data_IF_334572700620
#
_entry.id   IF_334572700620
#
_cell.length_a   1.000
_cell.length_b   1.000
_cell.length_c   1.000
_cell.angle_alpha   90.00
_cell.angle_beta   90.00
_cell.angle_gamma   90.00
#
_symmetry.space_group_name_H-M   'P 1'
#
loop_
_entity.id
_entity.type
_entity.pdbx_description
1 polymer ?
#
# COMPACT_ATOMS: atom_id res chain seq x y z
N UNK A 1 -31.75 -14.58 -130.36
CA UNK A 1 -31.24 -14.62 -129.02
C UNK A 1 -30.75 -12.75 -128.81
N UNK A 2 -30.69 -12.08 -129.99
CA UNK A 2 -30.24 -10.55 -129.64
C UNK A 2 -31.24 -9.49 -129.15
N UNK A 3 -32.67 -10.22 -128.91
CA UNK A 3 -33.42 -9.25 -128.84
C UNK A 3 -33.60 -9.80 -126.96
N UNK A 4 -33.72 -11.01 -127.14
CA UNK A 4 -33.42 -11.64 -125.38
C UNK A 4 -32.29 -11.55 -124.40
N UNK A 5 -30.81 -10.95 -125.23
CA UNK A 5 -29.85 -10.46 -124.16
C UNK A 5 -30.48 -8.88 -123.82
N UNK A 6 -30.77 -8.38 -125.36
CA UNK A 6 -31.12 -6.87 -124.81
C UNK A 6 -32.20 -6.82 -123.22
N UNK A 7 -32.89 -7.66 -123.59
CA UNK A 7 -34.14 -7.51 -122.63
C UNK A 7 -33.57 -7.99 -121.43
N UNK A 8 -32.73 -9.03 -121.09
CA UNK A 8 -31.48 -9.35 -120.05
C UNK A 8 -30.69 -8.24 -119.29
N UNK A 9 -30.07 -7.22 -120.43
CA UNK A 9 -29.22 -6.88 -119.78
C UNK A 9 -29.92 -5.31 -119.16
N UNK A 10 -30.98 -5.00 -120.09
CA UNK A 10 -32.15 -4.06 -119.21
C UNK A 10 -32.73 -3.99 -118.08
N UNK A 11 -32.58 -5.83 -117.76
CA UNK A 11 -33.45 -5.99 -116.76
C UNK A 11 -32.16 -6.28 -115.12
N UNK A 12 -30.68 -6.54 -116.05
CA UNK A 12 -29.85 -6.11 -115.34
C UNK A 12 -29.65 -5.20 -114.93
N UNK A 13 -29.45 -4.31 -115.91
CA UNK A 13 -29.36 -2.40 -115.35
C UNK A 13 -29.89 -1.65 -114.30
N UNK A 14 -31.48 -2.43 -114.48
CA UNK A 14 -32.54 -2.23 -113.87
C UNK A 14 -32.53 -2.53 -112.33
N UNK A 15 -31.98 -4.16 -111.96
CA UNK A 15 -31.82 -5.12 -110.68
C UNK A 15 -30.19 -4.11 -110.35
N UNK A 16 -29.62 -3.57 -111.05
CA UNK A 16 -28.16 -2.99 -110.59
C UNK A 16 -28.38 -1.58 -109.79
N UNK A 17 -29.51 -1.10 -110.42
CA UNK A 17 -30.08 0.51 -109.64
C UNK A 17 -30.78 0.26 -108.58
N UNK A 18 -31.39 -0.98 -108.70
CA UNK A 18 -32.39 -1.38 -107.82
C UNK A 18 -31.22 -1.51 -106.50
N UNK A 19 -30.46 -2.58 -106.75
CA UNK A 19 -29.26 -2.97 -105.81
C UNK A 19 -29.20 -1.45 -105.46
N UNK A 20 -28.55 -0.55 -105.88
CA UNK A 20 -27.61 0.88 -105.63
C UNK A 20 -28.48 1.57 -104.88
N UNK A 21 -29.87 1.47 -104.58
CA UNK A 21 -30.62 2.26 -104.04
C UNK A 21 -30.94 1.48 -103.02
N UNK A 22 -30.79 0.27 -102.81
CA UNK A 22 -30.96 -0.63 -101.48
C UNK A 22 -29.69 0.08 -101.23
N UNK A 23 -28.46 -0.12 -101.13
CA UNK A 23 -26.87 0.03 -100.76
C UNK A 23 -27.18 1.18 -100.03
N UNK A 24 -27.73 2.67 -100.73
CA UNK A 24 -27.77 3.47 -100.59
C UNK A 24 -28.65 3.89 -99.08
N UNK A 25 -29.33 2.88 -99.11
CA UNK A 25 -31.17 3.64 -98.12
C UNK A 25 -30.41 2.77 -96.78
N UNK A 26 -29.68 1.62 -97.02
CA UNK A 26 -29.30 0.63 -95.67
C UNK A 26 -27.76 0.01 -95.39
N UNK A 27 -26.82 0.97 -96.44
CA UNK A 27 -25.50 0.51 -96.30
C UNK A 27 -25.34 -0.72 -97.15
N UNK A 28 -23.65 -0.76 -97.19
CA UNK A 28 -23.01 -1.76 -97.72
C UNK A 28 -22.64 -3.05 -96.76
N UNK A 29 -23.04 -3.82 -97.11
CA UNK A 29 -23.10 -5.33 -96.14
C UNK A 29 -21.68 -6.12 -96.17
N UNK A 30 -20.61 -5.95 -97.07
CA UNK A 30 -19.64 -7.15 -97.40
C UNK A 30 -18.29 -6.28 -96.62
N UNK A 31 -18.28 -5.21 -95.79
CA UNK A 31 -17.16 -5.28 -95.05
C UNK A 31 -16.66 -6.02 -93.73
N UNK A 32 -16.36 -6.73 -94.16
CA UNK A 32 -16.12 -8.19 -93.06
C UNK A 32 -15.53 -7.75 -91.96
N UNK A 33 -16.31 -7.19 -91.04
CA UNK A 33 -15.76 -7.64 -89.20
C UNK A 33 -16.92 -7.53 -88.57
N UNK A 34 -16.96 -8.28 -87.58
CA UNK A 34 -18.16 -8.77 -86.66
C UNK A 34 -18.05 -7.53 -85.39
N UNK A 35 -18.76 -6.64 -85.04
CA UNK A 35 -19.28 -5.83 -84.17
C UNK A 35 -20.28 -5.26 -83.83
N UNK A 36 -20.94 -6.09 -83.12
CA UNK A 36 -22.21 -5.77 -82.53
C UNK A 36 -22.71 -4.36 -82.17
N UNK A 37 -23.90 -3.86 -82.25
CA UNK A 37 -24.20 -2.51 -82.32
C UNK A 37 -24.03 -1.39 -82.04
N UNK A 38 -23.86 -0.98 -83.46
CA UNK A 38 -23.89 0.42 -83.48
C UNK A 38 -24.21 0.63 -85.23
N UNK A 39 -25.50 0.92 -85.47
CA UNK A 39 -26.09 1.15 -86.96
C UNK A 39 -26.42 2.43 -86.87
N UNK A 40 -25.29 3.04 -87.14
CA UNK A 40 -25.13 4.50 -87.33
C UNK A 40 -24.34 4.55 -88.47
N UNK A 41 -24.21 6.18 -89.50
CA UNK A 41 -23.23 6.65 -89.94
C UNK A 41 -21.58 6.82 -89.69
N UNK A 42 -20.94 6.67 -90.58
CA UNK A 42 -19.64 6.86 -90.42
C UNK A 42 -19.27 7.81 -89.63
N UNK A 43 -19.85 8.98 -89.41
CA UNK A 43 -19.07 10.32 -88.27
C UNK A 43 -19.86 9.67 -87.01
N UNK A 44 -20.87 9.39 -86.78
CA UNK A 44 -21.21 8.72 -85.33
C UNK A 44 -20.38 7.86 -84.50
N UNK A 45 -20.30 6.97 -85.31
CA UNK A 45 -19.29 5.73 -85.05
C UNK A 45 -18.07 6.18 -84.67
N UNK A 46 -17.18 7.31 -85.26
CA UNK A 46 -16.21 7.66 -85.43
C UNK A 46 -16.39 8.27 -83.85
N UNK A 47 -17.34 9.37 -83.65
CA UNK A 47 -17.65 9.68 -82.13
C UNK A 47 -17.71 9.45 -81.02
N UNK A 48 -18.55 7.71 -81.46
CA UNK A 48 -18.55 6.84 -80.20
C UNK A 48 -17.34 6.09 -79.77
N UNK A 49 -16.38 6.09 -80.87
CA UNK A 49 -15.40 4.85 -80.27
C UNK A 49 -14.22 5.85 -79.98
N UNK A 50 -13.95 7.23 -80.30
CA UNK A 50 -13.56 8.20 -79.41
C UNK A 50 -13.78 8.62 -78.37
N UNK A 51 -15.13 7.94 -78.07
CA UNK A 51 -15.65 8.20 -76.39
C UNK A 51 -15.16 7.34 -75.65
N UNK A 52 -15.72 5.93 -76.38
CA UNK A 52 -14.85 5.07 -76.17
C UNK A 52 -13.08 4.87 -75.81
N UNK A 53 -12.76 5.37 -76.34
CA UNK A 53 -10.94 5.25 -75.99
C UNK A 53 -11.09 6.44 -74.72
N UNK A 54 -11.75 7.67 -74.66
CA UNK A 54 -11.25 8.33 -73.63
C UNK A 54 -11.73 7.70 -72.46
N UNK A 55 -12.54 6.69 -72.08
CA UNK A 55 -13.08 6.15 -71.10
C UNK A 55 -12.81 5.34 -70.34
N UNK A 56 -11.42 4.61 -71.17
CA UNK A 56 -10.59 3.63 -71.11
C UNK A 56 -9.48 4.04 -70.63
N UNK A 57 -8.81 5.30 -71.43
CA UNK A 57 -7.74 6.18 -71.04
C UNK A 57 -8.19 6.90 -70.04
N UNK A 58 -9.08 7.31 -69.52
CA UNK A 58 -9.53 7.73 -68.48
C UNK A 58 -9.68 6.06 -67.05
N UNK A 59 -9.92 5.30 -67.35
CA UNK A 59 -9.85 4.03 -66.15
C UNK A 59 -8.43 3.78 -66.08
N UNK A 60 -7.52 3.74 -67.11
CA UNK A 60 -6.33 3.60 -66.69
C UNK A 60 -5.29 4.40 -66.55
N UNK A 61 -5.91 6.04 -66.19
CA UNK A 61 -5.48 7.23 -65.66
C UNK A 61 -6.04 6.82 -63.75
N UNK A 62 -6.79 6.60 -63.68
CA UNK A 62 -7.90 5.87 -61.89
C UNK A 62 -7.04 4.76 -61.62
N UNK A 63 -6.72 3.99 -62.62
CA UNK A 63 -6.30 2.76 -62.03
C UNK A 63 -4.57 2.81 -61.89
N UNK A 64 -3.98 3.58 -62.69
CA UNK A 64 -2.58 3.76 -62.35
C UNK A 64 -2.41 4.53 -61.30
N UNK A 65 -2.93 5.64 -60.93
CA UNK A 65 -3.46 6.40 -59.49
C UNK A 65 -3.33 5.68 -58.27
N UNK A 66 -4.61 4.46 -58.30
CA UNK A 66 -4.74 3.42 -57.42
C UNK A 66 -3.67 2.39 -56.68
N UNK A 67 -2.79 2.34 -58.07
CA UNK A 67 -1.48 0.96 -58.15
C UNK A 67 -0.30 2.07 -57.16
N UNK A 68 0.22 3.18 -57.47
CA UNK A 68 1.16 3.76 -56.60
C UNK A 68 0.50 4.49 -55.55
N UNK A 69 -0.70 4.39 -54.99
CA UNK A 69 -1.10 4.78 -53.97
C UNK A 69 -0.66 3.39 -52.53
N UNK A 70 -1.64 2.24 -53.29
CA UNK A 70 -1.22 0.91 -52.87
C UNK A 70 -0.04 0.25 -52.68
N UNK A 71 1.00 0.81 -53.41
CA UNK A 71 2.62 0.58 -53.64
C UNK A 71 3.24 1.74 -52.52
N UNK A 72 2.70 2.50 -52.35
CA UNK A 72 3.26 3.44 -51.20
C UNK A 72 2.63 3.16 -49.52
N UNK A 73 1.35 2.37 -49.66
CA UNK A 73 1.06 1.86 -48.95
C UNK A 73 1.47 0.46 -47.92
N UNK A 74 1.83 -0.12 -49.10
CA UNK A 74 2.54 -1.85 -48.74
C UNK A 74 4.09 -1.32 -48.80
N UNK A 75 4.44 -0.25 -49.09
CA UNK A 75 6.21 -0.20 -48.42
C UNK A 75 5.89 0.66 -46.97
N UNK A 76 4.74 0.88 -46.84
CA UNK A 76 4.65 1.50 -45.62
C UNK A 76 4.40 0.59 -44.23
N UNK A 77 3.78 -0.15 -44.89
CA UNK A 77 3.13 -1.94 -44.04
C UNK A 77 4.42 -2.32 -43.80
N UNK A 78 4.97 -2.63 -45.20
CA UNK A 78 6.19 -3.23 -44.74
C UNK A 78 7.85 -3.04 -44.16
N UNK A 79 7.85 -1.49 -44.22
CA UNK A 79 8.55 -0.60 -43.17
C UNK A 79 8.18 -1.16 -41.63
N UNK A 80 6.47 -1.00 -41.35
CA UNK A 80 6.28 -0.82 -39.82
C UNK A 80 5.99 -2.52 -40.06
N UNK A 81 6.02 -3.34 -40.49
CA UNK A 81 6.41 -5.11 -39.94
C UNK A 81 7.63 -5.32 -39.77
N UNK A 82 8.65 -4.27 -40.94
CA UNK A 82 10.28 -4.80 -40.30
C UNK A 82 10.73 -3.94 -39.22
N UNK A 83 10.41 -2.72 -38.77
CA UNK A 83 10.48 -2.16 -37.45
C UNK A 83 10.04 -3.20 -36.25
N UNK A 84 8.41 -3.68 -36.07
CA UNK A 84 8.33 -4.37 -35.23
C UNK A 84 9.32 -6.30 -34.71
N UNK A 85 9.42 -6.56 -36.41
CA UNK A 85 10.79 -7.79 -36.49
C UNK A 85 11.73 -7.16 -35.86
N UNK A 86 12.35 -6.12 -36.56
CA UNK A 86 13.78 -5.74 -35.70
C UNK A 86 13.61 -5.29 -33.92
N UNK A 87 12.47 -5.00 -33.35
CA UNK A 87 12.37 -5.40 -32.19
C UNK A 87 12.40 -6.81 -31.77
N UNK A 88 11.96 -7.56 -32.62
CA UNK A 88 11.93 -9.42 -32.15
C UNK A 88 13.05 -9.85 -32.29
N UNK A 89 14.17 -9.64 -33.33
CA UNK A 89 15.11 -10.46 -33.74
C UNK A 89 16.54 -10.03 -33.55
N UNK A 90 15.81 -9.25 -32.54
CA UNK A 90 17.47 -8.43 -32.08
C UNK A 90 18.58 -9.92 -30.89
N UNK A 91 17.49 -10.96 -30.63
CA UNK A 91 18.39 -12.01 -29.45
C UNK A 91 19.05 -13.07 -30.49
N UNK A 92 19.65 -13.08 -31.54
CA UNK A 92 20.14 -14.34 -32.78
C UNK A 92 21.18 -14.15 -32.98
N UNK A 93 22.57 -13.37 -33.08
CA UNK A 93 23.22 -13.16 -33.95
C UNK A 93 24.33 -12.05 -33.66
N UNK A 94 25.54 -13.01 -33.19
CA UNK A 94 26.85 -12.22 -32.93
C UNK A 94 27.77 -10.84 -33.83
N UNK A 95 28.02 -10.08 -33.36
CA UNK A 95 29.28 -9.36 -34.63
C UNK A 95 28.93 -8.32 -34.54
N UNK A 96 29.55 -7.48 -33.92
CA UNK A 96 30.48 -5.99 -34.65
C UNK A 96 29.16 -4.79 -35.04
N UNK A 97 29.21 -3.81 -34.40
CA UNK A 97 29.13 -2.30 -35.06
C UNK A 97 27.89 -1.72 -34.99
N UNK A 98 28.26 -0.41 -34.32
CA UNK A 98 27.71 0.67 -34.93
C UNK A 98 25.84 1.21 -34.47
N UNK A 99 25.88 2.17 -33.57
CA UNK A 99 25.33 3.41 -33.29
C UNK A 99 23.52 3.54 -33.66
N UNK A 100 22.85 3.99 -33.36
CA UNK A 100 21.81 4.92 -33.09
C UNK A 100 20.28 4.56 -32.70
N UNK A 101 19.92 4.60 -31.39
CA UNK A 101 18.30 5.08 -31.26
C UNK A 101 18.08 4.50 -29.55
N UNK A 102 17.79 5.53 -28.86
CA UNK A 102 17.43 4.91 -27.45
C UNK A 102 15.63 4.27 -27.22
N UNK A 103 15.39 3.10 -26.73
CA UNK A 103 14.64 3.26 -25.36
C UNK A 103 13.52 2.76 -25.37
N UNK A 104 13.30 1.60 -25.97
CA UNK A 104 12.11 0.67 -25.69
C UNK A 104 12.17 -1.07 -25.89
N UNK A 105 13.25 -1.20 -26.86
CA UNK A 105 13.34 -2.78 -26.89
C UNK A 105 14.47 -3.41 -25.77
N UNK A 106 15.39 -2.58 -25.30
CA UNK A 106 16.33 -2.75 -24.39
C UNK A 106 15.68 -3.04 -22.77
N UNK A 107 14.37 -2.65 -22.90
CA UNK A 107 14.13 -2.85 -21.31
C UNK A 107 13.52 -4.49 -21.15
N UNK A 108 12.95 -4.41 -22.28
CA UNK A 108 12.21 -6.19 -21.92
C UNK A 108 12.99 -6.99 -21.98
N UNK A 109 14.25 -7.38 -22.48
CA UNK A 109 15.10 -8.51 -22.59
C UNK A 109 16.03 -7.90 -21.14
N UNK A 110 16.22 -6.99 -21.18
CA UNK A 110 17.11 -6.28 -19.11
C UNK A 110 15.98 -7.29 -18.59
N UNK A 111 14.67 -6.65 -18.43
CA UNK A 111 13.72 -7.73 -17.35
C UNK A 111 13.71 -8.80 -17.50
N UNK A 112 13.35 -9.78 -18.99
CA UNK A 112 13.45 -11.18 -18.97
C UNK A 112 15.09 -11.53 -18.22
N UNK A 113 16.19 -10.95 -18.41
CA UNK A 113 17.28 -11.40 -18.38
C UNK A 113 17.16 -11.21 -16.26
N UNK A 114 16.92 -9.85 -15.86
CA UNK A 114 16.40 -9.45 -14.61
C UNK A 114 15.63 -11.10 -13.48
N UNK A 115 14.81 -11.48 -14.73
CA UNK A 115 13.68 -12.45 -13.94
C UNK A 115 14.45 -13.30 -14.24
N UNK A 116 14.83 -14.01 -14.76
CA UNK A 116 16.01 -15.35 -15.03
C UNK A 116 17.03 -15.59 -13.64
N UNK A 117 17.57 -14.31 -13.43
CA UNK A 117 18.22 -14.22 -12.00
C UNK A 117 17.52 -13.86 -10.92
N UNK A 118 16.45 -13.18 -10.89
CA UNK A 118 15.39 -13.66 -9.57
C UNK A 118 14.82 -15.18 -9.59
N UNK A 119 15.00 -16.11 -9.92
CA UNK A 119 14.21 -16.99 -10.56
C UNK A 119 15.51 -18.04 -10.02
N UNK A 120 16.89 -17.80 -10.57
CA UNK A 120 17.66 -18.67 -9.84
C UNK A 120 18.15 -18.18 -8.27
N UNK A 121 18.03 -16.84 -7.90
CA UNK A 121 18.46 -16.28 -6.69
C UNK A 121 17.24 -17.21 -5.62
N UNK A 122 15.89 -17.60 -6.15
CA UNK A 122 14.82 -18.25 -5.34
C UNK A 122 15.17 -20.01 -5.25
N UNK A 123 15.48 -20.25 -6.35
CA UNK A 123 16.04 -21.36 -6.54
C UNK A 123 17.51 -21.88 -5.70
N UNK A 124 18.45 -21.18 -5.37
CA UNK A 124 19.50 -20.93 -4.55
C UNK A 124 19.25 -21.27 -2.75
N UNK A 125 17.67 -19.82 -3.08
CA UNK A 125 17.63 -20.12 -1.51
C UNK A 125 16.32 -21.37 -1.05
N UNK A 126 16.05 -21.71 -1.64
CA UNK A 126 15.00 -23.15 -1.13
C UNK A 126 15.65 -24.19 -1.52
N UNK A 127 17.28 -24.39 -2.05
CA UNK A 127 18.23 -24.99 -2.04
C UNK A 127 19.02 -25.57 -0.41
N UNK A 128 19.14 -23.61 -0.47
CA UNK A 128 19.62 -23.64 0.73
C UNK A 128 18.55 -23.86 2.25
N UNK A 129 17.26 -23.54 2.09
CA UNK A 129 16.19 -23.91 3.48
C UNK A 129 15.82 -24.94 3.22
N UNK A 130 16.53 -26.19 2.59
CA UNK A 130 16.12 -27.52 2.37
C UNK A 130 17.63 -28.13 3.04
N UNK A 131 18.51 -27.68 2.82
CA UNK A 131 19.96 -28.02 3.91
C UNK A 131 19.51 -27.82 5.27
N UNK A 132 19.32 -26.51 5.13
CA UNK A 132 18.90 -26.21 6.94
C UNK A 132 17.13 -27.07 7.29
N UNK A 133 16.67 -27.33 6.88
CA UNK A 133 15.91 -28.37 6.90
C UNK A 133 16.39 -29.56 7.66
N UNK A 134 16.99 -30.28 6.41
CA UNK A 134 17.70 -31.38 6.73
C UNK A 134 18.89 -31.53 8.34
N UNK A 135 19.65 -30.30 8.23
CA UNK A 135 20.22 -30.17 9.15
C UNK A 135 19.39 -29.71 10.92
N UNK A 136 18.04 -29.09 10.98
CA UNK A 136 17.43 -29.17 11.76
C UNK A 136 16.75 -30.49 12.23
N UNK A 137 16.35 -31.01 10.99
CA UNK A 137 16.16 -32.73 11.09
C UNK A 137 16.61 -33.74 12.18
N UNK A 138 18.29 -33.43 11.17
CA UNK A 138 19.27 -34.06 11.89
C UNK A 138 19.17 -34.05 13.43
N UNK A 139 19.25 -32.44 14.20
CA UNK A 139 19.71 -31.97 15.39
C UNK A 139 18.45 -32.89 16.26
N UNK A 140 17.29 -32.31 15.65
CA UNK A 140 15.57 -33.36 16.44
C UNK A 140 16.24 -34.62 16.27
N UNK A 141 16.57 -35.59 15.75
CA UNK A 141 16.54 -36.91 15.47
C UNK A 141 17.53 -36.75 16.85
N UNK A 142 18.94 -35.70 16.94
CA UNK A 142 19.62 -36.87 17.62
C UNK A 142 19.59 -36.24 19.21
N UNK A 143 18.60 -35.21 19.61
CA UNK A 143 17.87 -34.92 20.81
C UNK A 143 16.94 -35.50 20.97
N UNK A 144 15.98 -36.28 20.09
CA UNK A 144 14.78 -37.08 19.95
C UNK A 144 15.94 -38.62 20.60
N UNK A 145 17.05 -38.98 19.97
CA UNK A 145 17.50 -40.10 20.37
C UNK A 145 18.26 -39.63 22.15
N UNK A 146 18.65 -38.97 22.08
CA UNK A 146 18.98 -38.23 23.81
C UNK A 146 17.98 -38.55 24.79
N UNK A 147 17.21 -37.89 24.41
CA UNK A 147 15.86 -38.12 25.27
C UNK A 147 14.98 -39.45 25.61
N UNK A 148 14.70 -40.28 24.17
CA UNK A 148 15.39 -41.66 24.21
C UNK A 148 16.11 -42.54 25.17
N UNK A 149 17.60 -42.48 25.13
CA UNK A 149 18.76 -42.43 25.88
C UNK A 149 18.41 -42.41 27.38
N UNK A 150 17.89 -41.07 27.54
CA UNK A 150 17.53 -40.75 29.23
C UNK A 150 16.11 -41.23 29.18
N UNK A 151 15.26 -41.41 28.83
CA UNK A 151 13.90 -42.43 28.94
C UNK A 151 14.19 -43.75 28.99
N UNK A 152 14.86 -44.15 28.37
CA UNK A 152 15.52 -45.65 28.31
C UNK A 152 16.14 -45.86 29.54
N UNK A 153 16.85 -45.12 29.70
CA UNK A 153 17.86 -44.94 31.44
C UNK A 153 16.86 -44.71 32.66
N UNK A 154 16.04 -43.62 32.37
CA UNK A 154 14.63 -43.46 33.39
C UNK A 154 14.00 -45.20 33.57
N UNK A 155 13.58 -45.30 31.90
CA UNK A 155 12.76 -46.57 32.09
C UNK A 155 13.04 -47.78 32.62
N UNK A 156 14.50 -47.83 32.06
CA UNK A 156 15.53 -48.81 33.15
C UNK A 156 15.31 -48.55 34.62
N UNK A 157 15.17 -47.72 34.96
CA UNK A 157 14.88 -47.00 36.77
C UNK A 157 13.13 -47.05 36.90
N UNK A 158 12.09 -46.98 35.80
CA UNK A 158 10.21 -46.96 36.48
C UNK A 158 10.19 -48.85 36.33
N UNK A 159 10.66 -49.55 35.17
CA UNK A 159 10.19 -50.65 34.77
C UNK A 159 10.22 -51.80 36.22
N UNK A 160 10.74 -50.76 37.35
CA UNK A 160 10.97 -52.01 38.72
C UNK A 160 9.95 -51.30 39.55
N UNK A 161 8.53 -50.43 39.32
CA UNK A 161 7.86 -48.95 40.33
C UNK A 161 6.92 -49.78 40.60
N UNK A 162 6.73 -51.43 40.69
CA UNK A 162 5.42 -51.41 41.43
C UNK A 162 6.34 -52.04 42.91
N UNK A 163 5.43 -51.25 43.81
CA UNK A 163 5.75 -51.63 45.21
C UNK A 163 7.20 -50.68 45.85
N UNK A 164 6.38 -50.38 46.38
CA UNK A 164 7.52 -49.55 47.90
C UNK A 164 8.65 -48.97 48.01
N UNK A 165 9.29 -48.37 48.41
CA UNK A 165 9.91 -47.09 49.39
C UNK A 165 11.50 -47.80 49.33
N UNK A 166 12.28 -46.69 48.93
CA UNK A 166 13.87 -46.73 49.42
C UNK A 166 15.24 -47.29 48.56
N UNK A 167 15.45 -46.34 48.21
CA UNK A 167 16.85 -46.38 48.04
C UNK A 167 17.56 -46.72 47.66
N UNK A 168 18.47 -47.09 46.35
CA UNK A 168 19.05 -45.80 45.76
C UNK A 168 20.13 -46.64 44.54
N UNK A 169 20.88 -45.94 44.28
CA UNK A 169 21.44 -44.67 43.86
C UNK A 169 21.87 -43.89 42.72
N UNK A 170 20.95 -42.62 42.66
CA UNK A 170 21.54 -41.17 41.99
C UNK A 170 21.77 -40.51 43.52
N UNK A 171 22.55 -40.77 44.31
CA UNK A 171 22.66 -40.78 45.91
C UNK A 171 23.20 -39.14 46.13
N UNK A 172 23.14 -38.24 44.79
CA UNK A 172 23.89 -36.79 45.06
C UNK A 172 22.91 -35.78 45.39
N UNK A 173 21.82 -35.72 44.37
CA UNK A 173 20.27 -34.96 44.24
C UNK A 173 19.14 -35.04 44.90
N UNK A 174 19.32 -36.51 45.58
CA UNK A 174 18.50 -37.45 46.08
C UNK A 174 18.39 -36.13 47.99
N UNK A 175 19.43 -36.37 48.49
CA UNK A 175 19.49 -35.55 49.32
C UNK A 175 19.59 -34.21 50.01
N UNK A 176 20.06 -33.80 48.16
CA UNK A 176 20.04 -31.98 48.22
C UNK A 176 18.13 -32.11 48.13
N UNK A 177 17.81 -32.51 47.53
CA UNK A 177 15.70 -32.42 47.49
C UNK A 177 15.41 -32.83 48.57
N UNK A 178 15.74 -33.61 49.56
CA UNK A 178 15.19 -33.74 50.96
C UNK A 178 15.56 -32.50 51.64
N UNK A 179 17.03 -32.37 51.63
CA UNK A 179 17.55 -30.95 52.41
C UNK A 179 16.66 -29.51 52.08
N UNK A 180 16.38 -29.24 51.02
CA UNK A 180 15.50 -28.30 50.52
C UNK A 180 14.00 -28.53 50.62
N UNK A 181 13.43 -29.49 51.22
CA UNK A 181 12.42 -29.74 51.19
C UNK A 181 12.17 -29.78 52.34
N UNK A 182 12.45 -29.75 53.39
CA UNK A 182 13.20 -29.66 54.78
C UNK A 182 12.99 -28.25 55.18
N UNK A 183 13.76 -27.56 54.67
CA UNK A 183 13.49 -26.49 54.65
C UNK A 183 12.87 -25.51 53.94
N UNK A 184 11.96 -25.89 53.03
CA UNK A 184 10.77 -25.86 52.81
C UNK A 184 9.98 -26.11 54.28
N UNK A 185 9.50 -26.77 54.39
CA UNK A 185 8.81 -27.51 55.54
C UNK A 185 9.20 -26.42 57.14
N UNK A 186 10.74 -25.94 57.35
CA UNK A 186 11.04 -25.19 58.35
C UNK A 186 10.71 -23.37 57.93
N UNK A 187 10.47 -23.33 56.37
CA UNK A 187 10.04 -21.78 56.57
C UNK A 187 8.63 -22.00 56.76
N UNK A 188 7.91 -22.65 56.14
CA UNK A 188 6.37 -22.90 56.33
C UNK A 188 6.08 -22.71 57.63
N UNK A 189 6.53 -23.33 58.43
CA UNK A 189 6.28 -23.27 60.13
C UNK A 189 6.86 -22.07 60.57
N UNK A 190 7.42 -21.73 59.93
CA UNK A 190 8.35 -20.29 60.56
C UNK A 190 7.17 -18.76 59.98
N UNK A 191 6.64 -19.03 58.98
CA UNK A 191 5.52 -18.40 58.50
C UNK A 191 4.60 -18.41 59.01
N UNK A 192 4.13 -19.73 59.57
CA UNK A 192 2.53 -19.65 60.51
C UNK A 192 2.61 -19.13 61.83
N UNK A 193 4.31 -19.03 62.54
CA UNK A 193 4.28 -18.97 63.81
C UNK A 193 4.52 -17.02 63.92
N UNK A 194 5.11 -16.72 62.83
CA UNK A 194 4.76 -14.99 62.19
C UNK A 194 3.73 -14.47 62.02
N UNK A 195 2.74 -15.09 61.49
CA UNK A 195 1.46 -15.25 61.05
C UNK A 195 0.37 -15.05 62.52
N UNK A 196 0.77 -15.90 63.19
CA UNK A 196 0.16 -16.07 64.76
C UNK A 196 0.55 -14.37 65.43
N UNK A 197 2.03 -14.37 65.57
CA UNK A 197 2.85 -13.13 66.50
C UNK A 197 2.10 -11.50 65.47
N UNK A 198 1.96 -11.51 64.32
CA UNK A 198 1.49 -10.49 63.82
C UNK A 198 -0.34 -10.69 64.09
N UNK A 199 -0.89 -11.60 64.09
CA UNK A 199 -2.32 -11.48 64.56
C UNK A 199 -2.39 -10.71 66.04
N UNK A 200 -1.36 -11.71 66.99
CA UNK A 200 -1.13 -10.83 68.09
C UNK A 200 -0.74 -9.72 68.48
N UNK A 201 0.29 -9.50 67.48
CA UNK A 201 0.72 -7.68 67.86
C UNK A 201 -0.58 -7.01 67.33
N UNK A 202 -1.43 -7.11 66.01
CA UNK A 202 -2.61 -6.54 65.48
C UNK A 202 -3.22 -6.19 66.86
N UNK A 203 -3.82 -7.53 67.81
CA UNK A 203 -4.84 -7.45 69.04
C UNK A 203 -4.46 -6.70 69.75
N UNK A 204 -2.79 -6.46 70.18
CA UNK A 204 -2.65 -5.78 71.38
C UNK A 204 -2.54 -4.08 70.80
N UNK A 205 -2.03 -4.00 69.57
CA UNK A 205 -2.29 -3.12 68.73
C UNK A 205 -3.67 -2.25 69.07
N UNK A 206 -4.58 -3.12 68.48
CA UNK A 206 -6.44 -2.45 68.83
C UNK A 206 -6.42 -2.11 70.18
N UNK A 207 -6.15 -3.19 70.95
CA UNK A 207 -6.53 -2.90 72.47
C UNK A 207 -5.47 -1.71 73.32
N UNK A 208 -4.26 -1.10 72.74
CA UNK A 208 -3.64 -0.15 73.03
C UNK A 208 -3.70 1.21 72.82
N UNK A 209 -4.34 1.22 71.23
CA UNK A 209 -4.94 2.09 70.55
C UNK A 209 -6.97 2.63 71.47
N UNK A 210 -7.53 1.62 71.78
CA UNK A 210 -8.51 1.42 72.88
C UNK A 210 -8.50 2.53 74.16
N UNK A 211 -7.37 1.79 74.78
CA UNK A 211 -6.80 2.24 75.92
C UNK A 211 -6.42 3.65 75.82
N UNK A 212 -5.53 4.40 75.20
CA UNK A 212 -5.02 5.78 74.64
C UNK A 212 -6.27 6.65 74.65
N UNK A 213 -7.09 5.73 73.81
CA UNK A 213 -8.68 6.62 73.58
C UNK A 213 -9.25 6.83 75.09
N UNK A 214 -8.91 5.72 75.80
CA UNK A 214 -10.01 5.94 77.05
C UNK A 214 -9.07 6.62 78.01
N UNK A 215 -7.97 6.92 78.32
CA UNK A 215 -6.99 7.58 78.86
C UNK A 215 -6.71 9.46 77.84
N UNK A 216 -7.55 9.46 76.97
CA UNK A 216 -7.25 10.95 76.15
C UNK A 216 -8.71 11.29 76.64
N UNK A 217 -9.62 10.82 76.56
CA UNK A 217 -10.90 11.03 77.24
C UNK A 217 -11.22 11.36 78.45
N UNK A 218 -10.17 10.54 79.18
CA UNK A 218 -10.50 10.62 80.74
C UNK A 218 -9.29 12.03 80.93
N UNK A 219 -8.45 11.82 80.37
CA UNK A 219 -7.87 13.43 80.36
C UNK A 219 -8.61 14.95 80.07
N UNK A 220 -8.99 14.72 78.90
CA UNK A 220 -9.99 15.98 78.78
C UNK A 220 -10.98 16.03 80.15
N UNK A 221 -11.84 15.09 80.37
CA UNK A 221 -12.43 15.35 81.49
C UNK A 221 -11.79 15.62 82.68
N UNK A 222 -10.96 15.79 83.06
CA UNK A 222 -9.80 15.69 84.35
C UNK A 222 -9.25 17.23 84.08
N UNK A 223 -9.00 17.94 82.64
CA UNK A 223 -8.55 18.97 82.42
C UNK A 223 -9.76 20.30 82.50
N UNK A 224 -11.07 19.62 82.69
CA UNK A 224 -12.08 20.76 82.95
C UNK A 224 -12.44 20.98 84.54
N UNK A 225 -12.27 21.83 84.63
CA UNK A 225 -12.61 22.26 86.04
C UNK A 225 -13.97 22.32 86.55
N UNK A 226 -14.98 21.59 86.88
CA UNK A 226 -16.08 21.11 87.44
C UNK A 226 -16.42 22.37 87.64
N UNK A 227 -17.55 22.56 87.04
CA UNK A 227 -18.52 23.81 87.36
C UNK A 227 -19.85 23.52 88.38
N UNK A 228 -19.24 23.28 90.02
CA UNK A 228 -20.14 23.49 90.84
C UNK A 228 -22.25 22.67 91.28
N UNK A 229 -22.30 21.54 91.53
CA UNK A 229 -23.15 21.83 92.87
C UNK A 229 -22.87 20.87 93.78
N UNK A 230 -23.14 21.34 94.86
CA UNK A 230 -23.94 20.67 96.23
C UNK A 230 -22.74 20.47 97.07
N UNK A 231 -22.96 20.71 98.06
CA UNK A 231 -22.77 20.72 99.36
C UNK A 231 -22.79 19.23 100.23
N UNK A 232 -22.19 18.62 101.20
CA UNK A 232 -21.99 17.99 102.28
C UNK A 232 -20.78 17.84 102.79
N UNK A 233 -20.29 18.02 104.30
CA UNK A 233 -19.52 17.98 105.51
C UNK A 233 -18.94 16.24 105.31
N UNK A 234 -17.45 16.12 105.52
CA UNK A 234 -17.56 15.20 106.82
C UNK A 234 -16.01 15.60 106.66
N UNK A 235 -15.42 15.74 107.97
CA UNK A 235 -14.30 15.71 109.07
C UNK A 235 -13.49 14.80 108.49
N UNK A 236 -11.94 14.33 108.94
CA UNK A 236 -10.87 14.06 109.33
C UNK A 236 -10.11 13.54 108.19
N UNK A 237 -8.45 14.43 108.21
CA UNK A 237 -7.79 13.87 109.46
C UNK A 237 -6.71 13.36 109.13
N UNK A 238 -5.47 13.75 108.94
CA UNK A 238 -4.18 13.29 108.79
C UNK A 238 -3.50 11.99 107.69
N UNK A 239 -2.76 12.56 107.30
CA UNK A 239 -0.95 12.92 108.02
C UNK A 239 0.23 12.76 107.10
N UNK A 240 0.89 13.71 107.00
CA UNK A 240 2.36 13.59 106.79
C UNK A 240 2.79 12.78 105.49
N UNK A 241 3.52 12.85 104.61
CA UNK A 241 4.49 14.07 103.90
C UNK A 241 5.47 13.67 103.80
N UNK A 242 6.22 14.38 103.26
CA UNK A 242 8.19 13.89 102.86
C UNK A 242 8.22 13.68 102.10
N UNK A 243 9.09 14.33 100.44
CA UNK A 243 10.09 15.44 100.87
C UNK A 243 10.40 15.14 99.07
N UNK A 244 10.15 16.45 98.31
CA UNK A 244 10.99 17.36 98.42
C UNK A 244 11.76 17.38 97.10
N UNK A 245 11.87 18.51 96.46
CA UNK A 245 13.36 18.77 95.45
C UNK A 245 13.02 18.49 93.86
N UNK A 246 13.16 19.27 93.06
CA UNK A 246 12.94 20.79 93.12
C UNK A 246 13.31 21.19 91.67
N UNK A 247 12.79 22.00 90.92
CA UNK A 247 13.29 22.81 90.11
C UNK A 247 13.85 22.80 88.63
N UNK A 248 13.69 22.83 87.17
CA UNK A 248 13.05 24.52 86.80
C UNK A 248 12.72 24.02 85.40
N UNK A 249 11.56 24.58 85.07
CA UNK A 249 11.04 25.79 83.86
C UNK A 249 11.91 26.24 82.44
N UNK A 250 11.00 25.49 82.02
CA UNK A 250 11.27 26.52 80.75
C UNK A 250 10.54 25.50 79.44
N UNK A 251 9.35 25.37 78.89
CA UNK A 251 8.23 26.59 78.23
C UNK A 251 8.84 26.97 76.83
N UNK A 252 8.00 26.83 76.22
CA UNK A 252 7.32 27.34 74.99
C UNK A 252 8.74 26.80 73.60
N UNK A 253 7.94 26.45 72.33
CA UNK A 253 7.66 26.73 71.40
C UNK A 253 8.77 26.07 70.30
N UNK A 254 7.49 24.97 69.14
CA UNK A 254 7.49 25.19 68.14
C UNK A 254 8.95 24.65 66.88
N UNK A 255 8.26 23.66 66.54
CA UNK A 255 8.72 23.32 64.79
C UNK A 255 9.89 22.20 64.95
N UNK A 256 9.89 20.85 64.18
CA UNK A 256 10.45 20.22 63.95
C UNK A 256 11.63 20.66 63.03
N UNK A 257 13.26 20.19 62.86
CA UNK A 257 14.49 20.63 62.20
C UNK A 257 14.37 19.94 60.90
N UNK A 258 14.81 20.97 60.06
CA UNK A 258 15.26 20.66 58.39
C UNK A 258 17.06 20.61 58.32
N UNK A 259 17.38 20.28 57.24
CA UNK A 259 18.33 19.97 57.03
C UNK A 259 20.14 18.87 56.85
N UNK A 260 20.87 18.75 55.95
CA UNK A 260 20.73 18.86 54.69
C UNK A 260 20.80 17.78 53.83
N UNK A 261 20.19 17.81 52.57
CA UNK A 261 21.16 18.61 51.14
C UNK A 261 22.37 18.41 50.76
N UNK A 262 22.75 17.28 49.96
CA UNK A 262 23.99 17.09 49.24
C UNK A 262 23.05 16.74 47.84
N UNK A 263 23.74 17.18 46.77
CA UNK A 263 22.39 17.14 45.30
C UNK A 263 24.22 15.98 44.52
N UNK A 264 23.64 15.95 42.73
CA UNK A 264 24.25 14.89 42.40
C UNK A 264 25.80 16.19 41.39
N UNK A 265 26.76 15.22 41.39
CA UNK A 265 27.83 15.56 40.78
C UNK A 265 28.62 14.72 40.02
N UNK A 266 28.72 15.50 38.64
CA UNK A 266 29.98 14.94 37.91
C UNK A 266 29.53 14.46 36.55
N UNK A 267 28.97 15.41 35.71
CA UNK A 267 29.77 14.83 34.05
C UNK A 267 31.05 15.67 34.02
N UNK A 268 31.71 15.06 32.99
CA UNK A 268 33.23 15.95 32.51
C UNK A 268 33.64 15.17 31.14
N UNK A 269 33.37 15.59 30.18
CA UNK A 269 33.72 14.78 29.20
C UNK A 269 35.36 14.75 28.77
N UNK A 270 35.97 14.22 27.78
CA UNK A 270 36.00 14.10 26.29
C UNK A 270 36.50 12.83 26.07
N UNK A 271 36.90 12.65 24.68
CA UNK A 271 37.74 11.36 23.69
C UNK A 271 38.32 12.50 22.59
N UNK A 272 39.62 12.07 22.60
CA UNK A 272 40.35 12.64 21.19
C UNK A 272 41.85 12.42 21.93
N UNK A 273 42.67 11.57 20.75
CA UNK A 273 43.66 11.27 20.36
C UNK A 273 43.57 10.02 19.36
N UNK A 274 44.55 9.55 18.34
CA UNK A 274 45.57 10.02 17.63
C UNK A 274 45.11 9.84 16.34
N UNK A 275 45.09 11.20 15.52
CA UNK A 275 46.13 11.40 14.16
C UNK A 275 46.57 9.90 12.83
N UNK A 276 45.77 10.69 12.02
CA UNK A 276 46.09 10.56 10.74
C UNK A 276 46.85 9.62 10.32
N UNK A 277 46.83 8.66 9.12
CA UNK A 277 47.98 8.15 8.17
C UNK A 277 47.08 7.87 6.98
N UNK A 278 47.32 8.72 5.86
CA UNK A 278 46.67 8.60 4.09
C UNK A 278 47.21 7.36 3.44
N UNK A 279 46.41 6.61 3.08
CA UNK A 279 47.12 5.73 2.02
C UNK A 279 45.90 4.80 1.66
N UNK A 280 45.52 5.13 -0.15
CA UNK A 280 44.74 4.64 -0.75
C UNK A 280 44.41 3.05 -1.08
N UNK A 281 43.45 1.87 -0.36
CA UNK A 281 43.76 0.89 -1.26
C UNK A 281 42.28 0.00 -0.50
N UNK A 282 41.64 0.07 -1.91
CA UNK A 282 40.93 -1.69 -1.37
C UNK A 282 39.85 -2.02 -0.45
N UNK A 283 38.78 -2.63 -0.28
CA UNK A 283 37.73 -3.55 0.12
C UNK A 283 37.96 -3.98 1.49
N UNK A 284 36.88 -3.54 2.53
CA UNK A 284 36.07 -4.53 3.44
C UNK A 284 34.79 -3.96 3.28
N UNK A 285 34.18 -4.81 2.88
CA UNK A 285 32.57 -4.72 3.39
C UNK A 285 32.32 -5.14 4.69
N UNK A 286 32.48 -4.21 5.85
CA UNK A 286 32.43 -4.67 7.24
C UNK A 286 30.65 -5.16 7.16
N UNK A 287 29.81 -6.41 7.76
CA UNK A 287 29.03 -7.01 7.37
C UNK A 287 28.54 -5.95 8.89
N UNK A 288 28.47 -5.23 9.85
CA UNK A 288 27.55 -4.41 10.35
C UNK A 288 27.29 -2.81 9.81
N UNK A 289 27.27 -2.55 8.77
CA UNK A 289 26.63 -1.69 8.07
C UNK A 289 25.18 -2.23 7.83
N UNK A 290 24.21 -3.04 8.31
CA UNK A 290 22.99 -3.89 8.03
C UNK A 290 22.09 -3.32 8.93
N UNK A 291 22.49 -2.33 10.02
CA UNK A 291 21.35 -2.28 11.89
C UNK A 291 21.19 -1.01 11.20
N UNK A 292 21.44 0.09 10.53
CA UNK A 292 21.01 1.34 10.36
C UNK A 292 19.66 1.19 9.81
N UNK A 293 18.55 1.87 10.39
CA UNK A 293 17.53 2.30 9.96
C UNK A 293 16.72 3.45 9.18
N UNK A 294 18.54 3.23 7.87
CA UNK A 294 17.89 4.38 6.47
C UNK A 294 18.75 3.95 5.25
N UNK A 295 19.16 2.74 5.37
CA UNK A 295 19.84 2.94 4.46
C UNK A 295 20.01 1.37 2.90
N UNK A 296 19.33 1.60 1.86
CA UNK A 296 18.83 0.87 0.96
C UNK A 296 17.82 0.17 0.95
N UNK A 297 16.36 0.67 0.66
CA UNK A 297 15.02 0.48 0.29
C UNK A 297 15.74 0.04 -1.20
N UNK A 298 15.91 -1.24 -1.75
CA UNK A 298 16.34 -1.69 -2.89
C UNK A 298 15.64 -0.70 -4.46
N UNK A 299 16.17 -0.45 -5.07
CA UNK A 299 15.19 -0.46 -6.46
C UNK A 299 13.78 -1.27 -6.60
N UNK A 300 14.34 -2.48 -6.44
CA UNK A 300 13.51 -3.49 -6.45
C UNK A 300 12.37 -2.77 -5.42
N UNK A 301 12.71 -3.05 -4.08
CA UNK A 301 11.46 -2.43 -3.06
C UNK A 301 11.07 -1.09 -3.18
N UNK A 302 11.19 -0.25 -4.45
CA UNK A 302 11.03 0.90 -4.52
C UNK A 302 10.00 0.99 -5.99
N UNK A 303 10.44 -0.33 -6.60
CA UNK A 303 9.35 -0.67 -8.04
C UNK A 303 8.01 -1.31 -7.34
N UNK A 304 8.34 -2.48 -6.53
CA UNK A 304 7.58 -3.28 -5.46
C UNK A 304 6.03 -2.20 -5.10
N UNK A 305 6.70 -1.22 -4.31
CA UNK A 305 5.91 -0.18 -3.65
C UNK A 305 5.55 0.81 -5.29
N UNK A 306 5.69 0.94 -6.02
CA UNK A 306 4.93 1.65 -7.14
C UNK A 306 4.30 1.14 -7.79
N UNK A 307 4.50 -0.81 -7.54
CA UNK A 307 3.41 -1.80 -8.40
C UNK A 307 2.41 -1.80 -7.73
N UNK A 308 2.15 -1.53 -6.05
CA UNK A 308 1.58 -1.78 -5.35
C UNK A 308 0.98 -0.86 -5.54
N UNK A 309 0.82 -0.10 -5.79
CA UNK A 309 0.13 1.67 -5.60
C UNK A 309 -0.75 1.62 -6.77
N UNK A 310 0.49 1.17 -7.90
CA UNK A 310 -0.99 1.40 -9.56
C UNK A 310 -1.83 0.40 -9.21
N UNK A 311 -1.69 -0.64 -8.82
CA UNK A 311 -2.76 -1.47 -8.29
C UNK A 311 -3.66 -1.44 -7.63
N UNK A 312 -3.34 -0.41 -6.17
CA UNK A 312 -4.32 -0.03 -5.37
C UNK A 312 -5.29 0.90 -5.81
N UNK A 313 -4.64 1.74 -6.53
CA UNK A 313 -5.72 2.77 -7.63
C UNK A 313 -6.50 2.15 -8.60
N UNK A 314 -6.05 1.10 -9.43
CA UNK A 314 -6.54 0.17 -9.80
C UNK A 314 -7.91 -0.57 -9.22
N UNK A 315 -7.91 -0.80 -8.02
CA UNK A 315 -8.93 -1.54 -7.41
C UNK A 315 -9.56 -0.47 -6.55
N UNK A 316 -9.51 0.79 -6.52
CA UNK A 316 -9.98 2.08 -6.54
C UNK A 316 -11.40 2.35 -7.58
N UNK A 317 -10.83 2.47 -8.24
CA UNK A 317 -11.45 2.23 -9.80
C UNK A 317 -12.70 1.74 -9.83
N UNK A 318 -12.08 0.27 -9.96
CA UNK A 318 -12.99 -0.97 -9.90
C UNK A 318 -14.12 -1.01 -8.84
N UNK A 319 -13.58 -0.60 -7.77
CA UNK A 319 -14.73 -0.35 -7.14
C UNK A 319 -15.44 0.53 -6.90
N UNK A 320 -15.23 1.91 -7.43
CA UNK A 320 -15.93 2.85 -7.61
C UNK A 320 -17.19 2.60 -9.25
N UNK A 321 -16.36 1.87 -10.25
CA UNK A 321 -17.26 1.36 -11.05
C UNK A 321 -18.71 0.26 -10.14
N UNK A 322 -18.34 -0.84 -9.79
CA UNK A 322 -19.09 -1.46 -8.92
C UNK A 322 -20.41 -1.02 -8.13
N UNK A 323 -19.68 0.31 -7.37
CA UNK A 323 -20.26 1.27 -5.89
C UNK A 323 -21.68 1.71 -7.09
N UNK A 324 -21.14 2.41 -8.51
CA UNK A 324 -21.95 2.98 -9.54
C UNK A 324 -22.83 1.83 -10.19
N UNK A 325 -22.64 0.60 -10.41
CA UNK A 325 -23.18 -0.04 -11.03
C UNK A 325 -24.25 -0.65 -10.47
N UNK A 326 -24.08 -0.88 -8.89
CA UNK A 326 -24.97 -1.42 -7.51
C UNK A 326 -25.73 -0.20 -7.32
N UNK A 327 -25.56 1.43 -7.16
CA UNK A 327 -26.23 2.15 -7.42
C UNK A 327 -27.51 2.49 -8.27
N UNK A 328 -27.06 2.27 -9.53
CA UNK A 328 -27.82 1.99 -10.94
C UNK A 328 -28.74 0.74 -10.79
N UNK A 329 -28.57 -0.17 -10.42
CA UNK A 329 -29.10 -1.33 -9.93
C UNK A 329 -30.42 -0.96 -8.69
N UNK A 330 -30.35 -0.49 -7.83
CA UNK A 330 -30.85 0.08 -6.73
C UNK A 330 -32.01 1.18 -7.42
N UNK A 331 -31.65 2.28 -7.73
CA UNK A 331 -32.35 3.22 -8.79
C UNK A 331 -33.00 2.48 -9.74
N UNK A 332 -32.70 1.94 -10.48
CA UNK A 332 -33.27 1.23 -11.82
C UNK A 332 -34.60 0.25 -11.02
N UNK A 333 -34.38 -0.69 -9.92
CA UNK A 333 -35.26 -1.31 -9.34
C UNK A 333 -36.53 -0.54 -8.40
N UNK A 334 -35.77 0.28 -7.93
CA UNK A 334 -36.64 2.07 -7.10
C UNK A 334 -38.11 2.65 -8.54
N UNK A 335 -37.46 2.80 -9.71
CA UNK A 335 -38.20 3.08 -11.07
C UNK A 335 -39.15 2.17 -11.05
N UNK A 336 -38.71 0.64 -11.56
CA UNK A 336 -39.72 -0.09 -11.56
C UNK A 336 -40.75 -0.11 -10.49
N UNK A 337 -40.47 -0.10 -9.22
CA UNK A 337 -41.24 -0.02 -8.24
C UNK A 337 -42.07 1.13 -8.41
N UNK A 338 -42.06 2.57 -8.63
CA UNK A 338 -42.66 3.76 -9.22
C UNK A 338 -43.44 3.66 -10.15
N UNK A 339 -43.42 2.94 -11.06
CA UNK A 339 -43.72 2.60 -12.71
C UNK A 339 -44.46 1.37 -12.95
N UNK A 340 -44.70 0.01 -11.53
CA UNK A 340 -45.06 -0.99 -11.26
C UNK A 340 -46.75 -0.89 -10.88
N UNK A 341 -47.27 -0.06 -11.62
CA UNK A 341 -48.96 -0.22 -11.58
C UNK A 341 -49.54 -1.15 -12.30
N UNK A 342 -50.39 -2.47 -11.58
CA UNK A 342 -50.75 -3.42 -12.39
C UNK A 342 -49.81 -4.85 -12.34
N UNK A 343 -49.67 -5.52 -11.17
CA UNK A 343 -49.34 -6.81 -11.20
C UNK A 343 -48.71 -7.81 -10.24
N UNK A 344 -49.53 -8.53 -9.16
CA UNK A 344 -49.19 -9.41 -8.32
C UNK A 344 -48.29 -9.18 -7.07
N UNK A 345 -48.80 -9.17 -5.93
CA UNK A 345 -48.68 -10.39 -4.36
C UNK A 345 -47.85 -9.51 -3.47
N UNK A 346 -48.37 -8.98 -2.63
CA UNK A 346 -47.96 -8.67 -0.86
C UNK A 346 -47.32 -9.39 -0.18
N UNK A 347 -46.05 -10.18 -1.05
CA UNK A 347 -45.70 -11.41 -0.06
C UNK A 347 -44.48 -11.27 -0.88
N UNK A 348 -44.24 -10.81 -2.25
CA UNK A 348 -42.32 -10.06 -2.63
C UNK A 348 -42.07 -9.09 -2.28
N UNK A 349 -42.97 -7.55 -1.86
CA UNK A 349 -42.50 -6.39 -1.65
C UNK A 349 -41.40 -6.97 -0.33
N UNK A 350 -41.85 -7.23 0.75
CA UNK A 350 -41.24 -7.68 1.85
C UNK A 350 -39.97 -8.08 1.14
N UNK A 351 -39.95 -9.31 0.65
CA UNK A 351 -38.39 -10.01 -0.02
C UNK A 351 -37.97 -8.70 -1.09
N UNK A 352 -38.49 -7.84 -1.36
CA UNK A 352 -37.31 -7.01 -2.01
C UNK A 352 -36.88 -5.65 -1.03
N UNK A 353 -37.54 -5.57 -0.42
CA UNK A 353 -37.33 -4.14 0.83
C UNK A 353 -35.89 -5.05 1.52
N UNK A 354 -36.20 -6.29 1.82
CA UNK A 354 -34.83 -6.73 2.22
C UNK A 354 -33.59 -6.66 1.37
N UNK A 355 -33.97 -7.43 0.12
CA UNK A 355 -33.05 -7.06 -0.65
C UNK A 355 -32.23 -5.88 -1.33
N UNK A 356 -32.93 -4.38 -1.34
CA UNK A 356 -33.02 -3.74 -1.10
C UNK A 356 -31.86 -2.95 -0.12
N UNK A 357 -32.53 -3.20 1.23
CA UNK A 357 -31.65 -2.87 2.38
C UNK A 357 -30.33 -3.70 2.12
N UNK A 358 -30.47 -5.01 1.62
CA UNK A 358 -29.20 -5.58 1.72
C UNK A 358 -28.11 -5.15 0.37
N UNK A 359 -28.50 -4.56 -0.55
CA UNK A 359 -27.75 -3.73 -1.41
C UNK A 359 -27.34 -2.47 -1.14
N UNK A 360 -28.16 -1.79 -0.21
CA UNK A 360 -27.51 -0.56 0.74
C UNK A 360 -26.50 -0.65 1.69
N UNK A 361 -26.57 -2.08 2.46
CA UNK A 361 -25.58 -2.65 3.20
C UNK A 361 -24.13 -3.02 2.79
N UNK A 362 -24.68 -3.47 1.44
CA UNK A 362 -23.27 -3.87 0.35
C UNK A 362 -22.65 -2.55 -0.26
N UNK A 363 -23.29 -1.59 -0.45
CA UNK A 363 -22.78 0.05 -1.06
C UNK A 363 -21.91 0.82 0.07
N UNK A 364 -22.79 0.52 1.48
CA UNK A 364 -22.03 1.25 2.59
C UNK A 364 -20.75 0.32 2.49
N UNK A 365 -20.70 -1.18 2.64
CA UNK A 365 -19.15 -1.71 3.02
C UNK A 365 -17.85 -1.27 1.97
N UNK A 366 -18.64 -1.28 0.48
CA UNK A 366 -17.92 -1.18 -0.62
C UNK A 366 -17.51 0.52 -0.63
N UNK A 367 -18.28 1.45 -0.39
CA UNK A 367 -17.73 2.99 0.31
C UNK A 367 -16.94 3.10 1.37
N UNK A 368 -16.95 1.85 2.64
CA UNK A 368 -16.48 2.19 3.32
C UNK A 368 -14.79 1.81 2.78
N UNK A 369 -14.94 0.09 2.26
CA UNK A 369 -13.97 -0.23 1.72
C UNK A 369 -13.22 0.42 1.10
N UNK A 370 -13.64 1.46 -0.14
CA UNK A 370 -13.02 2.64 -0.70
C UNK A 370 -12.20 2.76 0.00
N UNK A 371 -12.79 3.94 0.96
CA UNK A 371 -11.84 4.95 2.06
C UNK A 371 -10.70 4.59 2.57
N UNK A 372 -11.01 3.29 2.89
CA UNK A 372 -9.75 2.65 3.40
C UNK A 372 -8.47 2.21 2.24
N UNK A 373 -8.96 1.90 1.21
CA UNK A 373 -8.29 1.59 0.44
C UNK A 373 -7.09 3.20 -0.10
N UNK A 374 -8.19 4.14 -0.16
CA UNK A 374 -7.80 5.44 -0.53
C UNK A 374 -7.01 6.17 -0.05
N UNK A 375 -7.33 5.45 1.42
CA UNK A 375 -6.43 6.10 2.78
C UNK A 375 -5.16 5.57 2.34
N UNK A 376 -5.14 3.91 2.56
CA UNK A 376 -3.78 3.44 2.12
C UNK A 376 -2.75 3.92 1.34
N UNK A 377 -3.42 4.06 -0.18
CA UNK A 377 -3.00 4.50 -1.43
C UNK A 377 -2.44 6.45 -1.18
N UNK A 378 -2.80 7.07 0.19
CA UNK A 378 -1.97 8.27 0.62
C UNK A 378 -1.10 7.88 1.30
N UNK A 379 -1.27 7.05 2.27
CA UNK A 379 -0.29 6.33 3.23
C UNK A 379 1.04 5.79 1.88
N UNK A 380 0.89 4.95 1.26
CA UNK A 380 2.10 4.96 0.05
C UNK A 380 2.45 5.72 -0.66
N UNK A 381 1.92 7.74 -1.10
CA UNK A 381 2.21 8.35 -1.34
C UNK A 381 3.30 9.09 -0.70
N UNK A 382 3.23 9.40 0.60
CA UNK A 382 4.13 9.99 1.30
C UNK A 382 5.56 8.80 0.90
N UNK A 383 6.87 9.16 1.07
CA UNK A 383 8.06 9.73 1.22
C UNK A 383 8.25 9.64 3.09
N UNK A 384 8.49 8.70 3.45
CA UNK A 384 8.82 8.67 4.69
C UNK A 384 9.87 10.33 5.38
N UNK A 385 9.70 10.74 5.25
CA UNK A 385 10.10 12.11 6.25
C UNK A 385 9.40 12.42 7.05
N UNK A 386 9.36 11.75 7.77
CA UNK A 386 8.90 12.06 9.26
C UNK A 386 9.99 13.21 9.75
N UNK A 387 9.03 14.69 9.75
CA UNK A 387 9.66 16.12 10.11
C UNK A 387 10.23 15.80 11.37
N UNK A 388 12.00 15.36 11.53
CA UNK A 388 12.48 16.50 12.06
C UNK A 388 13.05 17.48 12.20
N UNK A 389 11.86 18.71 12.06
CA UNK A 389 11.92 20.03 12.09
C UNK A 389 10.77 20.49 12.90
N UNK A 390 10.45 20.45 14.08
CA UNK A 390 9.08 21.29 14.76
C UNK A 390 10.17 22.14 15.72
N UNK A 391 10.22 23.49 15.91
CA UNK A 391 10.43 24.41 17.02
C UNK A 391 12.06 25.19 16.81
N UNK A 392 11.82 26.04 16.44
CA UNK A 392 11.80 27.35 16.79
C UNK A 392 12.39 28.62 16.19
N UNK A 393 12.08 29.78 15.92
CA UNK A 393 12.06 31.03 14.98
C UNK A 393 12.73 32.05 15.47
N UNK A 394 13.45 32.96 14.34
CA UNK A 394 13.95 33.98 14.43
C UNK A 394 15.76 34.15 14.39
N UNK A 395 16.20 34.58 13.32
CA UNK A 395 17.15 36.43 13.76
C UNK A 395 17.65 36.27 12.52
N UNK A 396 17.31 37.17 11.48
CA UNK A 396 17.60 37.82 9.92
C UNK A 396 18.32 38.93 10.80
N UNK A 397 19.57 39.18 10.78
CA UNK A 397 19.82 40.19 11.60
C UNK A 397 20.03 41.19 9.67
N UNK A 398 19.16 42.08 10.01
CA UNK A 398 19.47 43.34 8.80
C UNK A 398 20.71 44.58 9.02
N UNK A 399 21.87 44.00 7.94
CA UNK A 399 22.42 44.93 7.79
C UNK A 399 22.34 45.83 6.54
N UNK A 400 22.42 47.30 7.16
CA UNK A 400 21.70 48.81 6.18
C UNK A 400 23.04 48.64 5.89
N UNK A 401 23.57 48.61 4.72
CA UNK A 401 24.93 49.39 3.98
C UNK A 401 24.14 50.12 3.29
N UNK A 402 23.33 51.38 2.97
CA UNK A 402 22.84 52.39 2.05
C UNK A 402 24.38 53.05 1.33
N UNK A 403 24.30 53.51 0.04
CA UNK A 403 25.30 54.17 -1.01
C UNK A 403 23.93 54.74 -1.80
N UNK A 404 23.71 56.16 -1.99
CA UNK A 404 23.50 56.68 -2.79
C UNK A 404 23.70 56.42 -4.48
N UNK A 405 22.73 56.81 -5.28
CA UNK A 405 23.20 57.43 -6.26
C UNK A 405 21.71 57.68 -7.39
N UNK A 406 20.96 58.42 -7.67
CA UNK A 406 19.86 58.97 -8.59
C UNK A 406 20.55 60.11 -9.44
N UNK A 407 19.29 60.69 -10.53
CA UNK A 407 18.31 60.16 -11.31
C UNK A 407 18.65 60.09 -12.50
N UNK A 408 17.60 59.55 -13.78
CA UNK A 408 17.31 59.74 -14.79
C UNK A 408 16.44 59.08 -15.28
N UNK A 409 14.97 59.45 -14.58
CA UNK A 409 14.11 60.52 -16.03
C UNK A 409 13.35 59.41 -17.25
N UNK A 410 12.47 60.33 -17.48
CA UNK A 410 11.35 59.65 -18.54
C UNK A 410 10.77 58.23 -18.60
N UNK A 411 9.74 58.48 -19.29
CA UNK A 411 8.42 59.21 -19.37
C UNK A 411 7.43 58.02 -19.57
N UNK A 412 5.71 58.07 -19.17
CA UNK A 412 4.88 58.51 -19.37
C UNK A 412 4.26 57.60 -20.08
N UNK A 413 3.22 56.88 -20.05
CA UNK A 413 1.71 57.39 -19.56
C UNK A 413 0.38 55.99 -18.95
N UNK A 414 0.09 56.52 -18.12
CA UNK A 414 -1.75 56.95 -18.31
C UNK A 414 -2.58 55.74 -18.35
N UNK A 415 -2.80 55.34 -17.63
CA UNK A 415 -4.46 55.22 -17.37
C UNK A 415 -5.68 54.10 -18.40
N UNK A 416 -6.52 53.23 -17.62
CA UNK A 416 -7.61 53.61 -16.82
C UNK A 416 -7.89 52.09 -16.43
N UNK A 417 -8.47 52.00 -15.15
CA UNK A 417 -9.97 51.01 -14.38
C UNK A 417 -11.32 51.83 -15.20
N UNK A 418 -11.81 50.82 -14.94
CA UNK A 418 -12.96 50.73 -14.20
C UNK A 418 -13.66 49.39 -13.56
N UNK A 419 -14.14 49.26 -12.50
CA UNK A 419 -14.65 47.69 -12.05
C UNK A 419 -16.23 48.15 -11.83
N UNK A 420 -16.33 46.85 -11.40
CA UNK A 420 -17.54 46.59 -10.43
C UNK A 420 -18.94 45.83 -11.43
N UNK A 421 -19.64 44.48 -10.99
CA UNK A 421 -20.77 44.06 -10.26
C UNK A 421 -21.20 42.84 -9.76
N UNK A 422 -21.29 43.23 -8.31
CA UNK A 422 -22.14 42.73 -7.70
C UNK A 422 -23.63 42.20 -7.36
N UNK A 423 -24.27 41.11 -7.13
CA UNK A 423 -25.71 40.66 -7.61
C UNK A 423 -25.21 39.81 -7.42
N UNK A 424 -26.19 38.23 -6.78
CA UNK A 424 -27.18 38.58 -5.62
C UNK A 424 -27.93 37.11 -5.64
N UNK A 425 -28.27 37.21 -4.14
CA UNK A 425 -29.34 35.83 -4.00
C UNK A 425 -29.89 35.43 -4.82
N UNK A 426 -30.31 33.55 -5.07
CA UNK A 426 -31.52 32.59 -5.06
C UNK A 426 -31.52 31.71 -4.35
#
# INVERSE_FOLDING_TARGET
MRRKTATIDKEKDRLEQELQKYRSFYGELDSSHPKGEAGGPPSTRESELKLRLRLVEEEANILGRKIVELEVENRGLRAELDDLRGEGEGEGGSGVGSAGGPGLGRGLGDDLTELRQQLQLVEDEAELLRRNLADAEEQNQRVTNELNKMRFKAGTHEGGARHGGLSGVGGMDGAKAEALQEELKAARLQINDLSGKVMQLQYENRVLLSNMQRYDLASHLSLRPSPRDSDAESDSGGTSGRRESDEESASSRLLPPHRKREGPIGGESDPDEVRNNNGAGRAASSPLARFLPGGRCGLRDRQQMIDIRVEAERLVRTIDRLIADTTAIVSEARVYVSNGELGHGGEDDAGRIREHELLYHIISQMKAFRKELQAFVERLQAPRLEDRNTEEPLSVRKRKIGHFYSPSRISGECDDWPPERRFGDR
#
